data_IF_696880633540
#
_entry.id   IF_696880633540
#
_cell.length_a   1.000
_cell.length_b   1.000
_cell.length_c   1.000
_cell.angle_alpha   90.00
_cell.angle_beta   90.00
_cell.angle_gamma   90.00
#
_symmetry.space_group_name_H-M   'P 1'
#
loop_
_entity.id
_entity.type
_entity.pdbx_description
1 polymer ?
#
# COMPACT_ATOMS: atom_id res chain seq x y z
N UNK A 1 26.33 -0.45 10.36
CA UNK A 1 26.01 -1.70 9.74
C UNK A 1 24.60 -2.07 10.30
N UNK A 2 24.41 -1.74 11.89
CA UNK A 2 23.28 -2.36 12.35
C UNK A 2 21.69 -1.65 12.24
N UNK A 3 22.01 -0.29 12.21
CA UNK A 3 20.76 0.55 11.24
C UNK A 3 20.04 -0.08 10.34
N UNK A 4 21.42 -0.24 9.33
CA UNK A 4 20.32 -0.63 7.53
C UNK A 4 19.94 -2.33 8.03
N UNK A 5 20.74 -3.27 8.53
CA UNK A 5 19.77 -4.58 8.99
C UNK A 5 19.16 -4.48 9.45
N UNK A 6 18.37 -3.76 10.44
CA UNK A 6 17.19 -2.90 11.14
C UNK A 6 16.05 -2.78 10.51
N UNK A 7 16.64 -1.97 9.23
CA UNK A 7 15.82 -1.23 8.72
C UNK A 7 15.34 -2.27 7.39
N UNK A 8 16.06 -3.44 7.24
CA UNK A 8 16.06 -4.25 6.05
C UNK A 8 15.42 -5.10 6.84
N UNK A 9 15.15 -5.31 8.48
CA UNK A 9 14.35 -6.39 8.92
C UNK A 9 12.95 -5.99 9.51
N UNK A 10 13.00 -4.28 9.78
CA UNK A 10 11.22 -3.89 9.39
C UNK A 10 10.81 -4.15 8.42
N UNK A 11 11.30 -3.82 6.55
CA UNK A 11 10.83 -4.07 5.78
C UNK A 11 9.93 -5.05 5.66
N UNK A 12 10.73 -6.36 5.97
CA UNK A 12 10.49 -7.75 5.95
C UNK A 12 9.13 -8.28 6.56
N UNK A 13 9.91 -7.67 8.06
CA UNK A 13 8.17 -7.93 8.85
C UNK A 13 7.42 -7.10 8.62
N UNK A 14 7.17 -6.01 8.00
CA UNK A 14 6.24 -5.50 7.65
C UNK A 14 5.18 -5.59 6.47
N UNK A 15 5.92 -6.12 5.47
CA UNK A 15 5.13 -7.08 4.32
C UNK A 15 4.45 -8.79 5.06
N UNK A 16 5.01 -9.07 5.80
CA UNK A 16 4.71 -10.32 6.37
C UNK A 16 3.17 -9.55 7.26
N UNK A 17 3.21 -8.75 8.19
CA UNK A 17 1.61 -8.18 8.64
C UNK A 17 1.25 -8.13 7.46
N UNK A 18 1.48 -7.12 6.34
CA UNK A 18 0.70 -7.01 5.32
C UNK A 18 -0.23 -7.80 4.97
N UNK A 19 0.59 -8.63 4.59
CA UNK A 19 -0.10 -10.23 3.99
C UNK A 19 -1.13 -10.92 5.25
N UNK A 20 -0.46 -10.97 6.43
CA UNK A 20 -1.54 -11.77 7.30
C UNK A 20 -3.05 -10.64 7.71
N UNK A 21 -2.70 -9.38 7.38
CA UNK A 21 -4.09 -8.50 7.60
C UNK A 21 -5.06 -8.40 5.91
N UNK A 22 -4.07 -9.01 5.28
CA UNK A 22 -4.77 -9.58 3.74
C UNK A 22 -5.42 -10.58 3.66
N UNK A 23 -5.37 -11.64 4.76
CA UNK A 23 -5.73 -12.96 4.50
C UNK A 23 -6.47 -13.34 5.80
N UNK A 24 -6.33 -12.71 6.79
CA UNK A 24 -7.22 -12.27 8.21
C UNK A 24 -8.62 -12.99 8.35
N UNK A 25 -9.24 -12.22 7.18
CA UNK A 25 -10.70 -12.52 7.04
C UNK A 25 -10.98 -13.02 5.89
N UNK A 26 -10.23 -13.18 4.71
CA UNK A 26 -10.72 -14.08 3.70
C UNK A 26 -9.40 -14.58 3.18
N UNK A 27 -9.50 -16.48 3.35
CA UNK A 27 -8.34 -16.77 2.51
C UNK A 27 -8.38 -16.71 1.12
N UNK A 28 -7.03 -16.90 0.42
CA UNK A 28 -7.04 -16.63 -1.09
C UNK A 28 -5.79 -17.58 -1.96
N UNK A 29 -6.02 -17.63 -3.26
CA UNK A 29 -4.60 -17.42 -3.65
C UNK A 29 -3.51 -17.02 -3.71
N UNK A 30 -2.22 -17.19 -3.56
CA UNK A 30 -1.70 -16.08 -3.78
C UNK A 30 -1.59 -15.08 -5.04
N UNK A 31 -2.45 -15.46 -6.15
CA UNK A 31 -2.34 -15.14 -7.49
C UNK A 31 -3.52 -13.64 -7.00
N UNK A 32 -4.74 -14.24 -5.86
CA UNK A 32 -5.89 -13.00 -5.79
C UNK A 32 -5.04 -12.32 -4.97
N UNK A 33 -3.74 -12.91 -4.18
CA UNK A 33 -3.34 -11.74 -2.85
C UNK A 33 -3.02 -10.75 -3.73
N UNK A 34 -1.96 -10.98 -4.60
CA UNK A 34 -1.03 -10.46 -5.32
C UNK A 34 -1.92 -9.01 -6.10
N UNK A 35 -3.03 -9.88 -6.54
CA UNK A 35 -4.12 -8.67 -7.12
C UNK A 35 -4.29 -7.66 -5.84
N UNK A 36 -5.30 -8.21 -4.78
CA UNK A 36 -5.37 -7.09 -3.49
C UNK A 36 -4.00 -6.32 -3.82
N UNK A 37 -2.80 -6.59 -3.56
CA UNK A 37 -1.84 -5.65 -3.55
C UNK A 37 -1.79 -4.81 -4.34
N UNK A 38 -2.06 -4.96 -5.94
CA UNK A 38 -2.03 -3.58 -6.89
C UNK A 38 -3.63 -2.79 -6.87
N UNK A 39 -4.35 -3.67 -6.03
CA UNK A 39 -5.65 -2.75 -5.47
C UNK A 39 -5.90 -2.40 -4.40
N UNK A 40 -6.42 -2.56 -3.27
CA UNK A 40 -6.92 -2.22 -2.17
C UNK A 40 -5.66 -1.78 -1.26
N UNK A 41 -4.64 -2.64 -1.21
CA UNK A 41 -3.37 -3.11 -0.12
C UNK A 41 -2.73 -2.05 -0.78
N UNK A 42 -2.80 -2.03 -1.99
CA UNK A 42 -1.14 -1.22 -2.46
C UNK A 42 -1.21 0.54 -1.95
N UNK A 43 -2.15 0.66 -1.79
CA UNK A 43 -2.48 2.26 -1.18
C UNK A 43 -1.49 2.83 -0.17
N UNK A 44 -1.08 1.39 0.75
CA UNK A 44 -0.26 1.79 1.83
C UNK A 44 0.74 0.75 1.81
N UNK A 45 0.52 -0.13 1.10
CA UNK A 45 1.97 -1.21 0.76
C UNK A 45 2.44 -2.04 -0.47
N UNK A 46 3.46 -1.19 -1.61
CA UNK A 46 3.70 -1.84 -2.73
C UNK A 46 4.67 -3.06 -2.25
N UNK A 47 3.98 -3.88 -2.59
CA UNK A 47 5.58 -5.17 -3.06
C UNK A 47 5.18 -5.95 -4.37
N UNK A 48 6.03 -6.25 -5.34
CA UNK A 48 5.72 -7.11 -6.37
C UNK A 48 5.25 -8.61 -5.83
N UNK A 49 4.63 -9.00 -7.04
CA UNK A 49 4.08 -10.73 -7.13
C UNK A 49 4.96 -11.48 -6.90
N UNK A 50 6.40 -11.12 -7.02
CA UNK A 50 7.40 -11.73 -6.65
C UNK A 50 8.00 -12.08 -4.91
N UNK A 51 8.10 -10.30 -5.03
CA UNK A 51 7.87 -10.56 -2.75
C UNK A 51 7.29 -11.20 -2.37
N UNK A 52 5.58 -10.77 -2.66
CA UNK A 52 4.76 -11.50 -2.34
C UNK A 52 4.49 -12.97 -2.09
N UNK A 53 4.75 -13.85 -3.30
CA UNK A 53 5.56 -15.49 -3.41
C UNK A 53 6.38 -15.68 -2.33
N UNK A 54 7.94 -15.03 -2.62
CA UNK A 54 8.72 -15.58 -1.39
C UNK A 54 8.43 -15.39 -0.19
N UNK A 55 7.56 -14.28 0.20
CA UNK A 55 6.81 -14.21 1.57
C UNK A 55 6.06 -14.61 2.20
N UNK A 56 5.43 -15.54 1.47
CA UNK A 56 4.25 -16.64 1.68
C UNK A 56 4.85 -17.92 1.74
N UNK A 57 6.22 -17.68 1.33
CA UNK A 57 6.78 -19.52 1.03
C UNK A 57 7.19 -19.18 3.41
N UNK A 58 7.91 -18.35 3.35
CA UNK A 58 8.57 -17.97 4.76
C UNK A 58 7.31 -17.72 5.98
N UNK A 59 6.35 -17.30 5.85
CA UNK A 59 5.23 -17.57 6.97
C UNK A 59 4.91 -18.97 6.51
N UNK A 60 4.31 -19.59 5.82
CA UNK A 60 4.49 -20.86 5.54
C UNK A 60 5.31 -21.75 6.59
N UNK A 61 6.58 -21.88 6.16
CA UNK A 61 7.70 -22.06 7.16
C UNK A 61 7.45 -22.08 8.87
N UNK A 62 6.38 -20.32 8.78
CA UNK A 62 7.27 -20.07 10.37
C UNK A 62 5.77 -20.58 10.52
N UNK A 63 4.64 -21.28 10.34
CA UNK A 63 3.23 -21.60 10.41
C UNK A 63 2.54 -20.70 10.87
N UNK A 64 2.93 -19.43 10.13
CA UNK A 64 1.33 -17.95 10.49
C UNK A 64 1.03 -18.25 9.34
N UNK A 65 1.08 -18.62 8.05
CA UNK A 65 -0.32 -19.40 7.30
C UNK A 65 0.27 -20.65 7.20
N UNK A 66 -0.74 -21.22 6.71
CA UNK A 66 -1.22 -22.53 6.09
C UNK A 66 -1.81 -22.36 4.43
N UNK A 67 -0.81 -23.23 3.73
CA UNK A 67 -1.88 -23.56 2.44
C UNK A 67 -2.29 -25.12 2.30
N UNK A 68 -3.51 -24.87 1.45
CA UNK A 68 -4.25 -26.13 1.15
C UNK A 68 -4.57 -25.98 -0.55
N UNK A 69 -4.05 -27.25 -1.39
CA UNK A 69 -4.53 -27.40 -2.77
C UNK A 69 -5.48 -28.05 -2.75
N UNK A 70 -6.33 -27.11 -3.52
CA UNK A 70 -7.26 -27.53 -4.33
C UNK A 70 -7.75 -27.70 -5.67
N UNK A 71 -7.48 -29.38 -5.95
CA UNK A 71 -7.92 -29.53 -7.44
C UNK A 71 -9.08 -28.61 -8.66
N UNK A 72 -8.82 -28.39 -9.32
CA UNK A 72 -9.58 -27.89 -10.27
C UNK A 72 -9.71 -28.43 -11.39
N UNK A 73 -11.02 -28.70 -12.05
CA UNK A 73 -10.93 -29.09 -13.80
C UNK A 73 -11.35 -27.85 -14.58
N UNK A 74 -9.94 -28.55 -15.71
CA UNK A 74 -9.64 -27.99 -16.82
C UNK A 74 -8.39 -26.45 -16.85
N UNK A 75 -7.81 -26.74 -15.59
CA UNK A 75 -6.88 -26.24 -15.03
C UNK A 75 -6.05 -26.16 -13.90
N UNK A 76 -4.60 -25.98 -13.76
CA UNK A 76 -3.98 -26.25 -12.55
C UNK A 76 -4.64 -26.37 -11.22
N UNK A 77 -4.25 -26.84 -10.21
CA UNK A 77 -4.55 -26.72 -9.21
C UNK A 77 -4.60 -25.42 -8.32
N UNK A 78 -4.98 -24.77 -7.35
CA UNK A 78 -5.22 -24.10 -7.09
C UNK A 78 -4.94 -24.14 -5.31
N UNK A 79 -3.36 -23.28 -5.54
CA UNK A 79 -3.09 -23.36 -3.87
C UNK A 79 -3.80 -22.12 -3.18
N UNK A 80 -4.36 -22.22 -2.00
CA UNK A 80 -5.04 -21.21 -1.10
C UNK A 80 -4.53 -20.91 0.31
N UNK A 81 -4.15 -20.17 0.48
CA UNK A 81 -3.59 -19.83 1.79
C UNK A 81 -4.77 -18.89 2.82
N UNK A 82 -4.29 -19.82 3.92
CA UNK A 82 -5.16 -19.07 4.99
C UNK A 82 -4.12 -18.47 6.38
N UNK A 83 -4.46 -17.73 6.92
CA UNK A 83 -4.04 -17.60 8.79
C UNK A 83 -4.03 -18.65 9.09
N UNK A 84 -3.17 -18.94 10.20
CA UNK A 84 -3.43 -19.57 11.11
C UNK A 84 -3.78 -18.91 12.76
N UNK A 85 -4.50 -19.90 13.58
CA UNK A 85 -3.98 -19.30 15.03
C UNK A 85 -2.70 -18.90 15.61
N UNK A 86 -1.38 -18.96 15.26
CA UNK A 86 -0.30 -18.44 15.46
C UNK A 86 0.09 -17.04 14.90
N UNK A 87 -0.66 -17.47 13.12
CA UNK A 87 -0.44 -15.73 12.56
C UNK A 87 -1.54 -14.87 12.64
N UNK A 88 -2.58 -15.49 13.48
CA UNK A 88 -3.33 -14.16 14.09
C UNK A 88 -2.78 -13.63 15.59
N UNK A 89 -2.14 -14.18 16.34
CA UNK A 89 -1.46 -14.09 17.53
C UNK A 89 -0.42 -12.87 16.88
N UNK A 90 0.46 -13.44 16.11
CA UNK A 90 1.22 -12.11 15.54
C UNK A 90 0.94 -10.89 15.35
N UNK A 91 -0.27 -11.27 14.45
CA UNK A 91 -0.67 -9.64 13.22
C UNK A 91 -1.28 -9.29 14.70
N UNK A 92 -1.69 -9.63 15.68
CA UNK A 92 -2.00 -8.74 17.15
C UNK A 92 -1.34 -8.12 17.66
N UNK A 93 -0.22 -9.04 18.06
CA UNK A 93 0.88 -8.39 18.86
C UNK A 93 1.71 -7.37 18.09
N UNK A 94 1.87 -6.98 16.61
CA UNK A 94 1.73 -6.44 15.41
C UNK A 94 1.23 -5.36 16.24
N UNK A 95 0.13 -5.31 15.64
CA UNK A 95 -0.89 -4.27 15.83
C UNK A 95 -0.41 -3.35 17.64
N UNK A 96 -0.49 -3.92 18.40
CA UNK A 96 -0.58 -3.71 19.43
C UNK A 96 0.78 -2.56 19.67
N UNK A 97 1.50 -3.04 18.83
CA UNK A 97 3.05 -1.88 19.06
C UNK A 97 2.96 -0.73 18.64
N UNK A 98 3.28 -0.06 19.33
CA UNK A 98 3.35 1.37 18.48
C UNK A 98 4.59 1.78 17.15
N UNK A 99 3.91 2.58 16.16
CA UNK A 99 4.76 2.56 14.48
C UNK A 99 4.61 4.20 14.70
N UNK A 100 5.63 4.20 14.85
CA UNK A 100 6.34 5.96 14.74
C UNK A 100 6.56 6.04 13.17
N UNK A 101 5.96 7.68 13.04
CA UNK A 101 5.97 8.47 11.86
C UNK A 101 7.36 8.19 11.06
N UNK A 102 7.10 8.17 10.01
CA UNK A 102 8.27 7.59 8.81
C UNK A 102 8.93 9.16 8.42
N UNK A 103 9.91 9.58 7.99
CA UNK A 103 10.13 10.80 7.48
C UNK A 103 9.61 10.65 5.88
N UNK A 104 9.48 12.14 5.17
CA UNK A 104 9.16 11.72 3.95
C UNK A 104 10.14 11.61 3.09
N UNK A 105 10.43 10.74 2.32
CA UNK A 105 11.29 10.70 1.64
C UNK A 105 11.13 10.45 0.23
N UNK A 106 10.94 11.88 -0.85
CA UNK A 106 10.41 12.32 -1.93
C UNK A 106 11.50 12.23 -3.09
N UNK A 107 11.85 12.03 -3.97
CA UNK A 107 12.55 12.40 -4.81
C UNK A 107 12.32 13.68 -5.92
N UNK A 108 10.73 14.48 -5.88
CA UNK A 108 10.56 15.43 -6.07
C UNK A 108 11.03 17.02 -5.37
N UNK A 109 10.72 16.10 -4.47
CA UNK A 109 11.11 17.29 -3.40
C UNK A 109 12.48 17.55 -3.29
N UNK A 110 13.49 16.95 -3.60
CA UNK A 110 15.02 16.63 -3.31
C UNK A 110 14.99 17.63 -4.70
N UNK A 111 14.80 17.65 -6.26
CA UNK A 111 14.40 18.50 -7.39
C UNK A 111 13.86 19.54 -6.87
N UNK A 112 12.73 19.50 -6.25
CA UNK A 112 12.41 21.05 -5.82
C UNK A 112 13.56 22.08 -5.32
N UNK A 113 14.08 21.18 -4.01
CA UNK A 113 15.09 22.08 -3.04
C UNK A 113 15.87 22.67 -3.85
N UNK A 114 16.33 21.87 -4.65
CA UNK A 114 17.81 22.76 -5.87
C UNK A 114 17.12 22.81 -7.45
N UNK A 115 15.96 23.42 -7.46
CA UNK A 115 15.24 23.37 -8.95
C UNK A 115 16.00 24.97 -9.21
N UNK A 116 16.21 25.61 -8.68
CA UNK A 116 16.67 27.01 -9.39
C UNK A 116 18.31 26.88 -10.38
N UNK A 117 18.74 25.51 -10.43
CA UNK A 117 20.09 25.22 -10.96
C UNK A 117 19.72 24.82 -12.74
N UNK A 118 18.32 24.41 -12.61
CA UNK A 118 17.80 24.33 -13.96
C UNK A 118 16.94 24.90 -14.83
N UNK A 119 16.85 24.47 -15.58
CA UNK A 119 15.53 26.05 -16.44
C UNK A 119 14.03 25.67 -15.42
N UNK A 120 13.34 26.85 -15.91
CA UNK A 120 12.32 26.36 -14.86
C UNK A 120 10.96 25.96 -15.56
N UNK A 121 11.13 25.84 -16.80
CA UNK A 121 10.44 24.75 -17.87
C UNK A 121 11.07 22.94 -17.38
N UNK A 122 12.00 22.57 -16.92
CA UNK A 122 12.09 21.49 -16.60
C UNK A 122 11.63 21.39 -15.46
N UNK A 123 11.13 21.90 -14.47
CA UNK A 123 10.81 21.81 -12.68
C UNK A 123 9.02 22.04 -13.04
N UNK A 124 8.72 22.57 -13.95
CA UNK A 124 7.39 22.98 -14.34
C UNK A 124 7.19 21.52 -15.06
N UNK A 125 7.38 20.72 -15.56
CA UNK A 125 7.42 19.41 -16.18
C UNK A 125 7.26 18.77 -15.66
N UNK A 126 8.56 18.26 -14.70
CA UNK A 126 8.54 17.49 -13.43
C UNK A 126 7.38 17.38 -12.67
N UNK A 127 6.83 18.77 -12.11
CA UNK A 127 5.57 18.89 -11.11
C UNK A 127 4.43 18.56 -11.87
N UNK A 128 4.15 18.85 -13.26
CA UNK A 128 3.09 18.28 -14.12
C UNK A 128 2.72 17.39 -14.24
N UNK A 129 4.07 16.27 -14.56
CA UNK A 129 4.05 14.86 -14.22
C UNK A 129 3.81 14.10 -13.31
N UNK A 130 4.27 14.48 -12.12
CA UNK A 130 3.64 14.21 -10.81
C UNK A 130 2.46 14.55 -10.45
N UNK A 131 1.45 15.66 -10.35
CA UNK A 131 0.51 15.57 -10.15
C UNK A 131 -0.61 14.78 -10.81
N UNK A 132 -0.03 15.15 -12.18
CA UNK A 132 -0.73 13.83 -12.99
C UNK A 132 -0.79 12.19 -12.79
N UNK A 133 0.02 12.24 -12.12
CA UNK A 133 0.21 10.47 -11.58
C UNK A 133 -0.50 10.49 -10.21
N UNK A 134 -0.77 11.90 -9.21
CA UNK A 134 -1.74 12.33 -7.80
C UNK A 134 -2.88 11.94 -8.34
N UNK A 135 -3.21 12.10 -9.57
CA UNK A 135 -4.78 12.60 -9.90
C UNK A 135 -5.48 10.93 -10.68
N UNK A 136 -4.73 10.68 -11.24
CA UNK A 136 -4.71 9.07 -11.73
C UNK A 136 -5.00 8.13 -10.29
N UNK A 137 -4.28 8.61 -9.58
CA UNK A 137 -4.49 7.99 -7.80
C UNK A 137 -5.83 8.01 -6.93
N UNK A 138 -5.72 9.54 -7.03
CA UNK A 138 -6.94 10.03 -6.58
C UNK A 138 -8.47 9.92 -7.13
N UNK A 139 -8.32 9.65 -8.43
CA UNK A 139 -9.58 9.38 -9.16
C UNK A 139 -10.01 7.98 -8.93
N UNK A 140 -8.77 6.79 -8.69
CA UNK A 140 -9.04 5.37 -8.39
C UNK A 140 -9.65 5.41 -7.56
N UNK A 141 -9.18 6.07 -6.09
CA UNK A 141 -9.80 6.68 -4.84
C UNK A 141 -11.15 6.49 -4.78
N UNK A 142 -11.31 7.21 -4.92
CA UNK A 142 -12.95 8.15 -5.22
C UNK A 142 -13.87 7.49 -6.05
N UNK A 143 -13.44 6.41 -6.99
CA UNK A 143 -14.08 5.77 -8.03
C UNK A 143 -14.25 4.72 -6.21
N UNK A 144 -13.60 3.58 -5.63
CA UNK A 144 -13.35 2.62 -5.09
C UNK A 144 -14.67 3.00 -3.65
N UNK A 145 -14.23 4.79 -2.70
CA UNK A 145 -15.18 5.19 -2.23
C UNK A 145 -16.35 5.35 -2.96
N UNK A 146 -17.14 5.34 -3.44
CA UNK A 146 -18.43 6.02 -4.11
C UNK A 146 -18.65 4.17 -4.47
N UNK A 147 -18.08 3.09 -4.71
CA UNK A 147 -18.18 1.88 -5.14
C UNK A 147 -18.87 1.32 -3.89
N UNK A 148 -17.99 1.24 -2.66
CA UNK A 148 -17.60 0.60 -2.08
C UNK A 148 -18.20 1.01 -0.15
N UNK A 149 -17.91 2.02 -0.23
CA UNK A 149 -18.44 2.95 0.95
C UNK A 149 -19.44 4.08 0.69
N UNK A 150 -20.99 4.08 0.07
CA UNK A 150 -21.48 4.94 -0.03
C UNK A 150 -22.70 5.53 1.29
N UNK A 151 -22.61 4.23 2.62
CA UNK A 151 -23.60 4.74 2.99
C UNK A 151 -22.63 4.40 4.84
N UNK A 152 -21.57 5.36 5.61
CA UNK A 152 -20.76 4.98 6.37
C UNK A 152 -21.27 4.69 7.78
N UNK A 153 -22.69 5.25 7.82
CA UNK A 153 -23.44 4.33 8.71
C UNK A 153 -23.82 3.00 9.23
N UNK A 154 -23.90 2.83 8.21
CA UNK A 154 -24.07 1.04 7.69
C UNK A 154 -23.05 0.29 7.71
N UNK A 155 -21.85 0.62 8.06
CA UNK A 155 -20.55 0.06 8.04
C UNK A 155 -20.47 -0.75 8.93
N UNK A 156 -19.82 -2.06 8.62
CA UNK A 156 -18.86 -3.13 9.46
C UNK A 156 -18.14 -3.27 9.91
N UNK A 157 -17.94 -3.05 10.94
CA UNK A 157 -16.46 -2.83 11.74
C UNK A 157 -15.57 -3.24 11.33
N UNK A 158 -15.04 -4.61 10.25
CA UNK A 158 -14.60 -4.32 9.65
C UNK A 158 -13.83 -3.01 8.29
N UNK A 159 -15.16 -2.96 7.59
CA UNK A 159 -15.37 -1.60 6.78
C UNK A 159 -14.85 -0.44 7.20
N UNK A 160 -15.26 -0.24 8.49
CA UNK A 160 -14.91 1.10 9.06
C UNK A 160 -13.40 1.20 9.23
N UNK A 161 -12.55 0.15 9.03
CA UNK A 161 -11.23 0.48 9.56
C UNK A 161 -10.74 0.17 8.33
N UNK A 162 -11.43 -0.45 6.98
CA UNK A 162 -10.84 -0.19 5.23
C UNK A 162 -11.11 1.18 4.85
N UNK A 163 -12.55 1.69 5.43
CA UNK A 163 -12.54 3.09 4.71
C UNK A 163 -11.57 4.18 5.23
N UNK A 164 -11.22 3.90 6.65
CA UNK A 164 -9.97 4.72 6.92
C UNK A 164 -8.66 5.20 6.44
N UNK A 165 -8.29 3.90 5.90
CA UNK A 165 -7.07 3.63 4.96
C UNK A 165 -7.62 4.42 3.73
N UNK A 166 -8.72 4.00 3.30
CA UNK A 166 -8.88 4.39 1.82
C UNK A 166 -8.82 6.14 2.00
N UNK A 167 -9.91 6.79 2.80
CA UNK A 167 -9.76 7.76 3.47
C UNK A 167 -8.47 8.64 3.62
N UNK A 168 -7.55 8.14 4.42
CA UNK A 168 -5.93 8.86 5.06
C UNK A 168 -5.71 9.08 3.04
N UNK A 169 -5.75 7.57 2.10
CA UNK A 169 -5.11 7.90 0.48
C UNK A 169 -6.03 9.27 -0.18
N UNK A 170 -6.97 9.20 -0.10
CA UNK A 170 -7.96 10.52 -1.06
C UNK A 170 -7.13 11.96 -0.27
N UNK A 171 -6.92 11.73 1.17
CA UNK A 171 -6.27 12.95 1.43
C UNK A 171 -5.28 13.21 1.32
N UNK A 172 -4.22 12.09 0.88
CA UNK A 172 -2.97 12.37 0.91
C UNK A 172 -2.62 12.84 -0.59
N UNK A 173 -3.51 11.98 -1.64
CA UNK A 173 -3.16 12.25 -2.86
C UNK A 173 -3.65 13.30 -3.70
N UNK A 174 -4.79 13.90 -2.55
CA UNK A 174 -5.82 15.39 -2.54
C UNK A 174 -4.67 16.46 -2.30
N UNK A 175 -3.99 16.15 -1.17
CA UNK A 175 -3.07 17.46 -0.74
C UNK A 175 -1.56 17.16 -1.61
N UNK A 176 -0.85 16.34 -2.35
CA UNK A 176 -0.19 16.19 -3.13
C UNK A 176 -0.57 17.55 -4.58
N UNK A 177 -1.69 17.07 -5.28
CA UNK A 177 -2.09 17.88 -6.05
C UNK A 177 -2.20 19.14 -5.83
N UNK A 178 -2.83 19.47 -4.68
CA UNK A 178 -2.90 21.20 -4.63
C UNK A 178 -2.06 21.81 -4.24
N UNK A 179 -0.81 20.59 -3.63
CA UNK A 179 0.65 21.52 -3.59
C UNK A 179 1.17 21.54 -4.87
N UNK A 180 1.33 20.62 -6.03
CA UNK A 180 1.84 20.67 -7.38
C UNK A 180 1.01 21.76 -7.69
N UNK A 181 -0.02 22.20 -7.50
CA UNK A 181 -0.67 23.50 -8.57
C UNK A 181 -0.19 24.46 -7.51
N UNK A 182 -0.02 24.55 -6.12
CA UNK A 182 0.53 26.14 -5.23
C UNK A 182 2.38 25.82 -6.32
N UNK A 183 2.77 25.01 -6.14
CA UNK A 183 4.44 25.29 -6.96
C UNK A 183 4.36 25.78 -8.06
N UNK A 184 3.11 25.07 -9.37
CA UNK A 184 3.09 25.43 -10.30
C UNK A 184 2.90 26.63 -10.50
N UNK A 185 1.90 27.44 -9.72
CA UNK A 185 1.41 28.72 -9.75
C UNK A 185 2.34 30.00 -9.53
N UNK A 186 3.28 29.30 -8.09
CA UNK A 186 4.53 30.00 -8.06
C UNK A 186 4.92 30.05 -9.02
N UNK A 187 5.99 29.43 -9.33
CA UNK A 187 7.15 29.33 -10.65
C UNK A 187 6.47 30.15 -11.96
N UNK A 188 5.19 30.18 -12.49
CA UNK A 188 4.54 30.95 -13.29
C UNK A 188 4.30 31.77 -13.61
N UNK A 189 4.46 32.61 -12.09
CA UNK A 189 4.20 34.06 -11.70
C UNK A 189 5.40 34.86 -11.95
N UNK A 190 6.25 34.71 -13.20
CA UNK A 190 7.52 36.08 -13.28
C UNK A 190 7.35 35.69 -14.84
#
# INVERSE_FOLDING_TARGET
>A
MQQVVYKKRLRIMSLAHAILASLVDSSCSGYDLAKRFDGSVGFFWQASHQQIYRELSKLDKLGWVISEIIPQQGKPDKKVYSVTKEGKLQLQEWIAKPCEPMPVRDDLLVKIFSGHIVSEHTILQELEHHRQAHIEKLSTYRDLEQKYFQNLQQLSDTAKFQYLTLRKGIRYETQWVDWCNEAIELLNKN
#
